data_IF_681945273970
#
_entry.id   IF_681945273970
#
_cell.length_a   1.000
_cell.length_b   1.000
_cell.length_c   1.000
_cell.angle_alpha   90.00
_cell.angle_beta   90.00
_cell.angle_gamma   90.00
#
_symmetry.space_group_name_H-M   'P 1'
#
loop_
_entity.id
_entity.type
_entity.pdbx_description
1 polymer ?
#
# COMPACT_ATOMS: atom_id res chain seq x y z
N UNK A 1 -13.41 19.72 -14.26
CA UNK A 1 -13.08 19.55 -13.20
C UNK A 1 -13.00 18.03 -12.83
N UNK A 2 -14.76 17.01 -13.09
CA UNK A 2 -15.03 15.86 -12.18
C UNK A 2 -14.30 14.71 -13.56
N UNK A 3 -14.08 14.92 -14.63
CA UNK A 3 -12.99 14.02 -15.29
C UNK A 3 -11.80 13.92 -14.92
N UNK A 4 -10.85 14.21 -13.83
CA UNK A 4 -9.99 14.66 -13.68
C UNK A 4 -9.65 13.77 -11.87
N UNK A 5 -10.67 14.47 -11.09
CA UNK A 5 -10.62 13.31 -10.06
C UNK A 5 -10.99 12.13 -9.91
N UNK A 6 -11.80 11.69 -11.19
CA UNK A 6 -12.29 10.50 -11.84
C UNK A 6 -11.52 9.34 -11.97
N UNK A 7 -9.96 10.02 -12.59
CA UNK A 7 -8.81 9.28 -12.93
C UNK A 7 -8.47 8.60 -11.20
N UNK A 8 -7.88 9.19 -10.63
CA UNK A 8 -7.58 8.91 -9.23
C UNK A 8 -8.28 8.30 -8.70
N UNK A 9 -9.63 8.52 -8.87
CA UNK A 9 -10.71 7.27 -7.89
C UNK A 9 -10.46 5.83 -8.91
N UNK A 10 -10.41 6.04 -10.66
CA UNK A 10 -10.25 4.89 -10.95
C UNK A 10 -9.30 4.03 -10.89
N UNK A 11 -8.11 4.51 -10.45
CA UNK A 11 -7.10 4.13 -10.24
C UNK A 11 -6.79 3.17 -8.78
N UNK A 12 -7.29 4.14 -7.76
CA UNK A 12 -7.89 3.89 -6.10
C UNK A 12 -8.50 2.09 -6.16
N UNK A 13 -10.14 2.40 -7.29
CA UNK A 13 -10.39 1.08 -7.05
C UNK A 13 -10.12 -0.01 -7.48
N UNK A 14 -9.00 -0.19 -8.63
CA UNK A 14 -8.71 -0.83 -8.96
C UNK A 14 -7.45 -1.61 -7.78
N UNK A 15 -6.75 -0.79 -7.19
CA UNK A 15 -6.14 -1.41 -6.28
C UNK A 15 -7.20 -2.09 -5.25
N UNK A 16 -8.41 -1.64 -4.97
CA UNK A 16 -9.32 -2.14 -3.84
C UNK A 16 -9.80 -3.30 -4.42
N UNK A 17 -10.21 -3.58 -5.87
CA UNK A 17 -10.06 -5.03 -6.31
C UNK A 17 -8.34 -6.14 -6.14
N UNK A 18 -7.62 -5.17 -6.53
CA UNK A 18 -6.31 -6.42 -5.81
C UNK A 18 -6.36 -6.83 -4.19
N UNK A 19 -7.11 -5.52 -3.80
CA UNK A 19 -7.07 -6.07 -2.02
C UNK A 19 -8.17 -7.21 -1.92
N UNK A 20 -8.90 -7.09 -2.47
CA UNK A 20 -10.81 -7.72 -2.49
C UNK A 20 -9.65 -9.07 -2.82
N UNK A 21 -8.47 -9.39 -4.30
CA UNK A 21 -8.06 -11.02 -4.15
C UNK A 21 -7.25 -11.37 -3.51
N UNK A 22 -6.21 -10.69 -3.29
CA UNK A 22 -5.44 -10.49 -1.84
C UNK A 22 -5.61 -11.42 -0.78
N UNK A 23 -6.78 -10.59 -0.03
CA UNK A 23 -6.95 -10.44 1.40
C UNK A 23 -8.58 -11.03 1.71
N UNK A 24 -9.43 -11.29 0.28
CA UNK A 24 -11.05 -11.53 0.43
C UNK A 24 -11.13 -13.01 -0.08
N UNK A 25 -10.63 -13.25 -1.51
CA UNK A 25 -11.21 -14.34 -2.45
C UNK A 25 -9.72 -15.24 -2.05
N UNK A 26 -8.50 -15.39 -2.16
CA UNK A 26 -7.68 -16.09 -2.05
C UNK A 26 -7.20 -16.65 -0.56
N UNK A 27 -7.40 -16.14 0.56
CA UNK A 27 -7.88 -16.84 2.08
C UNK A 27 -9.06 -17.59 1.88
N UNK A 28 -10.04 -16.75 1.40
CA UNK A 28 -11.66 -17.37 1.48
C UNK A 28 -10.86 -19.08 0.91
N UNK A 29 -10.76 -19.19 -0.41
CA UNK A 29 -11.02 -20.10 -1.06
C UNK A 29 -9.59 -21.42 0.12
N UNK A 30 -8.16 -20.30 0.52
CA UNK A 30 -7.25 -21.08 1.26
C UNK A 30 -7.98 -22.18 2.50
N UNK A 31 -9.25 -21.53 3.40
CA UNK A 31 -10.10 -21.69 4.28
C UNK A 31 -11.38 -22.81 3.81
N UNK A 32 -11.67 -23.00 2.55
CA UNK A 32 -12.60 -23.82 1.99
C UNK A 32 -11.89 -25.32 1.75
N UNK A 33 -10.62 -25.00 0.88
CA UNK A 33 -10.20 -25.86 0.97
C UNK A 33 -9.34 -26.78 1.87
N UNK A 34 -9.00 -26.44 3.09
CA UNK A 34 -8.78 -26.54 4.22
C UNK A 34 -7.34 -26.47 3.89
N UNK A 35 -6.43 -26.34 2.97
CA UNK A 35 -5.37 -26.65 2.31
C UNK A 35 -4.31 -25.59 2.80
N UNK A 36 -3.08 -25.71 2.60
CA UNK A 36 -2.34 -24.36 2.75
C UNK A 36 -1.97 -24.33 1.22
N UNK A 37 -2.23 -23.45 0.19
CA UNK A 37 -2.17 -23.39 -1.09
C UNK A 37 -0.55 -23.23 -1.74
N UNK A 38 -0.11 -22.12 -0.16
CA UNK A 38 1.14 -21.70 -0.46
C UNK A 38 2.69 -22.55 -0.09
N UNK A 39 3.40 -22.64 -0.79
CA UNK A 39 4.18 -23.75 0.32
C UNK A 39 5.51 -22.63 0.76
N UNK A 40 6.08 -23.10 2.12
CA UNK A 40 7.04 -22.64 3.02
C UNK A 40 7.67 -21.52 1.96
N UNK A 41 8.70 -22.41 1.04
CA UNK A 41 9.73 -21.30 0.04
C UNK A 41 9.36 -19.89 -0.94
N UNK A 42 7.52 -20.15 -0.79
CA UNK A 42 7.10 -19.14 -1.67
C UNK A 42 6.64 -18.13 -1.08
N UNK A 43 6.70 -18.44 0.66
CA UNK A 43 5.69 -17.30 1.48
C UNK A 43 6.52 -16.03 1.57
N UNK A 44 8.15 -16.43 1.50
CA UNK A 44 8.48 -14.86 1.58
C UNK A 44 8.09 -13.74 0.58
N UNK A 45 8.17 -14.16 -1.24
CA UNK A 45 7.43 -13.68 -2.24
C UNK A 45 6.82 -12.90 -2.32
N UNK A 46 5.55 -14.27 -1.50
CA UNK A 46 3.91 -13.50 -1.84
C UNK A 46 3.99 -12.85 -0.72
N UNK A 47 4.51 -12.60 0.08
CA UNK A 47 4.41 -11.55 1.38
C UNK A 47 5.02 -10.29 0.93
N UNK A 48 6.02 -9.54 -0.04
CA UNK A 48 6.63 -9.07 -0.51
C UNK A 48 5.76 -8.73 -1.58
N UNK A 49 4.92 -9.38 -2.34
CA UNK A 49 3.99 -8.46 -2.98
C UNK A 49 2.58 -8.22 -2.36
N UNK A 50 2.50 -9.17 -1.31
CA UNK A 50 1.00 -8.62 -0.43
C UNK A 50 1.59 -7.07 -0.12
N UNK A 51 2.50 -7.11 0.61
CA UNK A 51 3.13 -5.70 1.20
C UNK A 51 3.66 -4.52 0.39
N UNK A 52 3.83 -4.57 -0.53
CA UNK A 52 3.60 -3.88 -1.73
C UNK A 52 2.02 -3.66 -1.92
N UNK A 53 1.23 -4.50 -2.68
CA UNK A 53 -0.19 -3.92 -2.73
C UNK A 53 -0.50 -2.91 -1.52
N UNK A 54 -0.79 -3.80 -0.34
CA UNK A 54 -1.21 -3.13 1.03
C UNK A 54 -0.16 -0.94 0.31
N UNK A 55 1.06 -0.97 0.67
CA UNK A 55 1.37 0.10 0.80
C UNK A 55 1.07 1.07 -0.52
N UNK A 56 0.77 0.66 -1.75
CA UNK A 56 0.04 0.91 -2.70
C UNK A 56 -0.82 1.55 -2.38
N UNK A 57 -2.37 0.80 -1.58
CA UNK A 57 -3.10 1.46 -1.44
C UNK A 57 -3.36 2.22 -0.35
N UNK A 58 -2.88 2.17 0.45
CA UNK A 58 -2.66 3.02 1.79
C UNK A 58 -2.20 4.67 1.29
N UNK A 59 -1.11 4.61 0.95
CA UNK A 59 -0.90 6.09 0.10
C UNK A 59 -1.52 6.27 -1.05
N UNK A 60 -2.71 5.57 -2.24
CA UNK A 60 -3.58 5.77 -3.12
C UNK A 60 -4.71 6.83 -2.09
N UNK A 61 -4.50 6.65 -0.53
CA UNK A 61 -6.25 7.47 -0.03
C UNK A 61 -5.35 8.87 0.26
N UNK A 62 -4.51 8.73 0.67
CA UNK A 62 -3.91 10.05 0.53
C UNK A 62 -3.53 11.08 -0.32
N UNK A 63 -3.21 10.24 -1.63
CA UNK A 63 -3.47 10.71 -3.16
C UNK A 63 -4.74 11.45 -3.38
N UNK A 64 -5.86 10.97 -3.02
CA UNK A 64 -7.33 10.64 -3.16
C UNK A 64 -7.48 12.47 -2.73
N UNK A 65 -7.39 12.06 -1.10
CA UNK A 65 -6.94 13.19 -0.77
C UNK A 65 -6.62 15.03 -0.92
N UNK A 66 -5.48 14.65 -1.55
CA UNK A 66 -4.41 15.75 -1.93
C UNK A 66 -5.45 15.90 -3.38
N UNK A 67 -6.37 14.97 -4.88
CA UNK A 67 -6.38 15.46 -5.54
C UNK A 67 -7.92 16.30 -5.58
N UNK A 68 -8.63 16.38 -4.14
CA UNK A 68 -9.49 16.65 -3.71
C UNK A 68 -9.55 18.29 -3.07
N UNK A 69 -7.82 18.22 -2.37
CA UNK A 69 -7.68 19.99 -2.27
C UNK A 69 -6.71 20.18 -3.43
N UNK A 70 -6.60 19.70 -4.25
CA UNK A 70 -5.42 20.84 -5.41
C UNK A 70 -6.86 21.47 -6.55
N UNK A 71 -7.93 20.33 -6.53
CA UNK A 71 -9.19 20.74 -7.06
C UNK A 71 -9.88 22.26 -6.86
N UNK A 72 -9.55 22.52 -5.21
CA UNK A 72 -10.03 23.61 -4.71
C UNK A 72 -9.38 24.97 -4.48
N UNK A 73 -8.01 24.69 -4.27
CA UNK A 73 -7.49 25.03 -3.89
C UNK A 73 -6.51 25.93 -5.52
N UNK A 74 -6.33 25.30 -6.21
CA UNK A 74 -5.93 25.52 -7.54
C UNK A 74 -6.49 24.98 -8.62
N UNK A 75 -7.94 25.72 -9.34
CA UNK A 75 -9.28 25.24 -10.05
C UNK A 75 -8.64 25.39 -11.37
N UNK A 76 -7.49 26.02 -11.77
CA UNK A 76 -7.56 26.88 -13.41
C UNK A 76 -6.35 25.39 -13.39
N UNK A 77 -5.39 25.41 -12.53
CA UNK A 77 -4.07 24.18 -13.00
C UNK A 77 -4.53 22.88 -13.26
N UNK A 78 -5.65 22.80 -12.15
CA UNK A 78 -5.94 20.89 -12.11
C UNK A 78 -6.91 21.03 -13.07
N UNK A 79 -7.83 21.83 -13.91
CA UNK A 79 -8.30 21.79 -14.93
C UNK A 79 -7.73 21.35 -15.72
N UNK A 80 -6.57 21.87 -15.83
CA UNK A 80 -5.57 21.69 -17.00
C UNK A 80 -4.79 20.85 -17.19
N UNK A 81 -4.64 20.25 -16.40
CA UNK A 81 -4.06 18.70 -16.10
C UNK A 81 -3.70 17.86 -17.02
N UNK A 82 -2.47 17.77 -17.39
CA UNK A 82 -2.55 16.55 -18.41
C UNK A 82 -2.59 15.27 -18.28
N UNK A 83 -3.28 14.23 -18.89
CA UNK A 83 -3.34 12.90 -18.41
C UNK A 83 -2.19 11.94 -18.30
N UNK A 84 -1.39 12.22 -18.52
CA UNK A 84 0.26 11.66 -18.65
C UNK A 84 0.58 12.30 -17.22
N UNK A 85 0.34 13.40 -16.48
CA UNK A 85 0.94 13.89 -14.82
C UNK A 85 -0.19 12.90 -14.31
N UNK A 86 -1.58 12.86 -14.82
CA UNK A 86 -2.39 12.43 -13.51
C UNK A 86 -1.95 10.59 -13.51
N UNK A 87 -1.49 9.87 -14.72
CA UNK A 87 -1.05 8.48 -14.47
C UNK A 87 0.36 8.46 -14.08
N UNK A 88 1.22 9.43 -14.49
CA UNK A 88 2.63 9.45 -14.03
C UNK A 88 2.58 9.83 -12.27
N UNK A 89 1.81 10.08 -11.73
CA UNK A 89 1.41 10.82 -10.09
C UNK A 89 1.25 8.81 -9.49
N UNK A 90 0.01 8.46 -10.31
CA UNK A 90 -0.72 7.37 -9.51
C UNK A 90 0.19 6.11 -9.91
N UNK A 91 1.00 6.14 -10.67
CA UNK A 91 1.99 5.28 -11.58
C UNK A 91 3.13 5.66 -10.24
N UNK A 92 3.91 6.79 -10.09
CA UNK A 92 5.03 7.13 -9.35
C UNK A 92 4.59 5.88 -7.74
N UNK A 93 2.86 6.63 -6.96
CA UNK A 93 2.33 6.24 -6.19
C UNK A 93 2.87 4.75 -5.71
N UNK A 94 2.50 3.88 -7.13
CA UNK A 94 2.63 2.47 -7.27
C UNK A 94 4.15 2.24 -7.29
N UNK A 95 5.50 2.74 -7.70
CA UNK A 95 6.75 2.53 -8.07
C UNK A 95 7.37 2.82 -6.73
N UNK A 96 6.98 4.40 -6.01
CA UNK A 96 7.19 4.54 -4.46
C UNK A 96 7.02 3.02 -3.58
N UNK A 97 6.07 2.52 -3.84
CA UNK A 97 5.85 1.09 -2.96
C UNK A 97 6.41 -0.31 -3.39
N UNK A 98 7.34 -0.05 -4.83
CA UNK A 98 8.29 -1.29 -5.42
C UNK A 98 9.20 -1.37 -5.28
N UNK A 99 10.19 0.08 -5.38
CA UNK A 99 11.59 0.06 -5.96
C UNK A 99 12.55 0.54 -4.30
N UNK A 100 14.00 -0.17 -4.39
CA UNK A 100 14.36 -0.59 -3.37
C UNK A 100 15.93 1.15 -3.70
N UNK A 101 16.55 1.22 -2.83
CA UNK A 101 17.66 1.68 -2.58
C UNK A 101 18.68 1.99 -3.21
N UNK A 102 18.67 2.92 -4.82
CA UNK A 102 19.70 3.72 -5.60
C UNK A 102 19.21 4.76 -5.78
N UNK A 103 19.64 6.04 -5.28
CA UNK A 103 20.16 7.18 -5.54
C UNK A 103 20.43 8.26 -4.46
N UNK A 104 21.31 8.25 -3.48
CA UNK A 104 21.55 9.76 -2.94
C UNK A 104 21.30 11.11 -3.55
N UNK A 105 20.50 11.81 -3.40
CA UNK A 105 20.52 13.39 -3.19
C UNK A 105 19.02 14.23 -3.18
N UNK A 106 18.56 14.54 -1.84
CA UNK A 106 17.81 15.57 -1.56
C UNK A 106 16.11 15.21 -2.08
N UNK A 107 15.63 14.48 -1.37
CA UNK A 107 14.19 14.40 -0.55
C UNK A 107 13.94 13.61 0.44
N UNK A 108 13.13 14.21 1.71
CA UNK A 108 13.04 12.85 2.15
C UNK A 108 11.65 12.12 2.16
N UNK A 109 12.16 11.04 1.30
CA UNK A 109 11.09 10.09 1.06
C UNK A 109 11.47 9.29 1.49
N UNK A 110 11.05 7.95 2.82
CA UNK A 110 11.68 6.87 3.53
C UNK A 110 11.09 5.55 2.41
N UNK A 111 11.66 5.31 1.62
CA UNK A 111 11.44 3.91 1.22
C UNK A 111 11.57 2.95 1.46
N UNK A 112 10.31 2.11 1.85
CA UNK A 112 9.60 1.53 3.06
C UNK A 112 9.60 -0.37 2.30
N UNK A 113 9.10 -0.99 1.23
CA UNK A 113 8.86 -2.44 1.16
C UNK A 113 9.84 -3.09 0.84
N UNK A 114 11.04 -3.48 -0.01
CA UNK A 114 12.27 -3.67 -0.20
C UNK A 114 12.70 -3.57 0.89
N UNK A 115 13.41 -2.38 1.34
CA UNK A 115 14.08 -2.29 2.43
C UNK A 115 13.58 -2.75 3.93
N UNK A 116 12.49 -2.77 4.65
CA UNK A 116 11.86 -3.36 5.32
C UNK A 116 12.27 -5.14 5.20
N UNK A 117 11.79 -5.17 3.75
CA UNK A 117 12.01 -6.96 3.81
C UNK A 117 12.88 -7.66 4.00
N UNK A 118 14.08 -7.16 3.57
CA UNK A 118 15.25 -7.54 4.04
C UNK A 118 16.10 -6.98 5.01
N UNK A 119 15.38 -6.97 5.64
CA UNK A 119 16.04 -6.63 7.63
C UNK A 119 16.00 -8.15 8.32
N UNK A 120 16.94 -8.25 9.32
CA UNK A 120 17.11 -9.34 9.76
C UNK A 120 15.55 -9.66 10.80
N UNK A 121 15.24 -8.52 11.07
CA UNK A 121 13.61 -8.47 11.92
C UNK A 121 12.83 -8.72 10.97
N UNK A 122 12.51 -8.78 10.07
CA UNK A 122 11.31 -9.16 9.14
C UNK A 122 11.16 -10.59 9.61
N UNK A 123 9.20 -10.37 9.75
CA UNK A 123 8.87 -12.10 9.49
C UNK A 123 7.69 -11.64 8.55
N UNK A 124 7.49 -13.21 8.18
CA UNK A 124 6.87 -13.48 7.15
C UNK A 124 5.19 -14.10 7.42
N UNK A 125 4.23 -13.67 6.92
CA UNK A 125 3.06 -14.11 7.59
C UNK A 125 2.42 -15.56 6.52
N UNK A 126 1.61 -16.18 6.71
CA UNK A 126 1.14 -17.33 6.04
C UNK A 126 -0.40 -17.10 6.47
N UNK A 127 -1.22 -18.21 5.58
CA UNK A 127 -2.80 -18.31 5.69
C UNK A 127 -2.69 -19.86 6.39
N UNK A 128 -3.30 -19.64 7.77
CA UNK A 128 -3.48 -21.01 8.27
C UNK A 128 -4.75 -21.11 8.39
N UNK A 129 -5.19 -22.38 7.68
CA UNK A 129 -6.64 -22.67 7.40
C UNK A 129 -7.41 -23.45 8.18
N UNK A 130 -6.66 -23.46 9.72
CA UNK A 130 -7.55 -23.40 11.11
C UNK A 130 -7.92 -22.64 11.92
N UNK A 131 -6.99 -21.46 11.40
CA UNK A 131 -7.50 -20.68 12.27
C UNK A 131 -7.70 -19.12 11.33
N UNK A 132 -8.31 -19.46 10.49
CA UNK A 132 -9.56 -18.67 9.55
C UNK A 132 -8.81 -16.84 9.27
N UNK A 133 -7.54 -17.10 9.23
CA UNK A 133 -6.11 -15.80 9.30
C UNK A 133 -5.43 -16.43 9.15
N UNK A 134 -4.46 -14.63 8.81
CA UNK A 134 -3.02 -14.87 8.53
C UNK A 134 -2.43 -14.54 9.84
N UNK A 135 -1.57 -16.06 10.15
CA UNK A 135 -0.21 -15.95 11.13
C UNK A 135 0.84 -15.28 10.37
N UNK A 136 1.82 -14.77 12.17
CA UNK A 136 2.72 -14.54 11.16
C UNK A 136 3.52 -15.96 12.53
N UNK A 137 4.67 -16.02 11.16
CA UNK A 137 5.86 -17.18 11.59
C UNK A 137 6.30 -17.07 13.17
N UNK A 138 6.02 -15.83 13.58
CA UNK A 138 6.64 -15.44 14.85
C UNK A 138 6.27 -14.32 15.42
N UNK A 139 5.17 -14.56 16.20
CA UNK A 139 4.22 -13.45 16.95
C UNK A 139 4.94 -12.59 17.78
N UNK A 140 5.97 -12.46 18.35
CA UNK A 140 6.81 -11.82 19.72
C UNK A 140 7.79 -11.44 18.61
N UNK A 141 8.27 -12.17 17.52
CA UNK A 141 9.16 -11.12 17.03
C UNK A 141 8.45 -10.16 16.08
N UNK A 142 7.46 -10.22 15.73
CA UNK A 142 6.77 -9.26 14.72
C UNK A 142 6.44 -8.00 15.60
N UNK A 143 6.20 -8.28 16.79
CA UNK A 143 5.71 -7.28 17.90
C UNK A 143 6.34 -6.51 18.35
N UNK A 144 7.68 -7.13 19.38
CA UNK A 144 8.95 -6.58 19.48
C UNK A 144 10.11 -6.40 18.58
N UNK A 145 10.11 -6.78 17.47
CA UNK A 145 11.38 -6.24 16.83
C UNK A 145 11.05 -5.41 15.51
N UNK A 146 9.82 -4.74 15.91
CA UNK A 146 9.24 -3.46 15.10
C UNK A 146 8.83 -3.62 13.99
N UNK A 147 8.53 -4.65 13.56
CA UNK A 147 7.78 -4.90 11.88
C UNK A 147 6.87 -4.41 12.44
N UNK A 148 5.54 -4.11 13.19
CA UNK A 148 4.50 -4.14 13.69
C UNK A 148 4.46 -2.38 13.96
N UNK A 149 5.98 -1.51 14.83
CA UNK A 149 5.87 -0.40 14.71
C UNK A 149 5.58 0.41 12.88
N UNK A 150 6.64 0.21 12.51
CA UNK A 150 6.73 0.12 11.06
C UNK A 150 5.44 0.84 10.26
N UNK A 151 4.78 -0.55 10.36
CA UNK A 151 3.95 -0.81 9.94
C UNK A 151 2.59 0.39 10.34
N UNK A 152 2.29 0.44 11.71
CA UNK A 152 1.93 1.49 12.24
C UNK A 152 1.89 2.81 11.86
N UNK A 153 3.20 3.28 11.88
CA UNK A 153 3.95 4.77 11.56
C UNK A 153 3.49 5.09 10.27
N UNK A 154 3.46 4.32 9.21
CA UNK A 154 3.15 4.21 8.05
C UNK A 154 1.88 4.63 7.07
N UNK A 155 0.96 3.56 8.11
CA UNK A 155 -0.34 4.06 8.14
C UNK A 155 -0.99 5.29 8.87
N UNK A 156 -0.24 5.42 9.89
CA UNK A 156 -0.11 6.32 10.63
C UNK A 156 -0.63 8.16 10.07
N UNK A 157 1.14 7.83 8.94
CA UNK A 157 1.72 9.24 8.54
C UNK A 157 0.21 9.21 6.83
N UNK A 158 0.16 8.52 6.40
CA UNK A 158 -0.81 8.07 5.38
C UNK A 158 -2.22 8.75 5.56
N UNK A 159 -2.93 8.07 6.63
CA UNK A 159 -3.93 8.51 7.58
C UNK A 159 -4.29 10.37 8.02
N UNK A 160 -2.97 10.65 8.51
CA UNK A 160 -2.83 12.43 9.14
C UNK A 160 -2.82 13.28 8.04
N UNK A 161 -1.80 12.33 7.22
CA UNK A 161 -1.77 13.44 5.51
C UNK A 161 -3.00 13.58 4.72
N UNK A 162 -4.24 12.75 4.90
CA UNK A 162 -4.74 12.56 4.16
C UNK A 162 -6.07 13.21 5.17
N UNK A 163 -6.15 12.88 6.40
CA UNK A 163 -7.02 14.36 7.37
C UNK A 163 -6.75 15.66 7.34
N UNK A 164 -5.04 15.90 7.19
CA UNK A 164 -4.98 17.54 6.49
C UNK A 164 -5.39 17.81 5.27
N UNK A 165 -5.22 17.01 4.23
CA UNK A 165 -5.70 17.57 2.74
C UNK A 165 -7.86 17.93 3.05
N UNK A 166 -8.24 16.90 3.56
CA UNK A 166 -9.48 17.01 3.75
C UNK A 166 -9.67 18.24 5.28
N UNK A 167 -9.61 18.92 6.23
CA UNK A 167 -9.41 19.93 6.75
C UNK A 167 -9.29 21.35 5.99
N UNK A 168 -8.15 21.44 5.31
CA UNK A 168 -7.88 22.27 4.67
C UNK A 168 -8.38 22.20 3.18
N UNK A 169 -9.50 21.91 2.52
CA UNK A 169 -10.65 21.71 1.83
C UNK A 169 -12.01 22.44 2.59
#
# INVERSE_FOLDING_TARGET
MVIIGYRFLVSAGFLDILMLFNYGIWPGVTIVLKSEIVPKEWRHWLQLYLDWAWFAMVWHITLVAWSRWSAIRSPYSYKYQRRLHSYAICGCFCLVSLAEARKKLLTAERHMVLATHFQSWYVTFYYEPSSYGMLAEDISRYLFDGQSTVFLINNMIAIILSIIFYTLV
#
